data_IF_795042847261
#
_entry.id   IF_795042847261
#
_cell.length_a   1.000
_cell.length_b   1.000
_cell.length_c   1.000
_cell.angle_alpha   90.00
_cell.angle_beta   90.00
_cell.angle_gamma   90.00
#
_symmetry.space_group_name_H-M   'P 1'
#
loop_
_entity.id
_entity.type
_entity.pdbx_description
1 polymer ?
#
# COMPACT_ATOMS: atom_id res chain seq x y z
N UNK A 1 5.22 -0.59 -10.28
CA UNK A 1 5.68 -1.52 -8.30
C UNK A 1 4.31 -2.03 -7.87
N UNK A 2 4.30 -3.13 -7.84
CA UNK A 2 3.43 -4.05 -6.93
C UNK A 2 3.91 -4.14 -5.21
N UNK A 3 3.05 -3.36 -4.76
CA UNK A 3 3.10 -3.84 -3.00
C UNK A 3 2.90 -5.13 -2.96
N UNK A 4 3.16 -6.23 -2.31
CA UNK A 4 2.78 -7.29 -1.56
C UNK A 4 2.13 -7.18 -0.10
N UNK A 5 1.55 -7.42 0.42
CA UNK A 5 0.40 -7.97 1.59
C UNK A 5 1.12 -9.39 2.01
N UNK A 6 1.47 -9.25 3.57
CA UNK A 6 1.79 -10.21 4.31
C UNK A 6 1.17 -11.85 3.98
N UNK A 7 0.06 -11.46 3.35
CA UNK A 7 -0.52 -12.90 2.47
C UNK A 7 -0.49 -13.27 1.59
N UNK A 8 0.81 -12.78 0.72
CA UNK A 8 0.65 -13.11 -0.79
C UNK A 8 -0.13 -12.18 -1.19
N UNK A 9 -0.39 -10.93 -1.01
CA UNK A 9 -1.52 -10.30 -1.93
C UNK A 9 -0.83 -9.34 -2.87
N UNK A 10 -0.69 -9.26 -4.08
CA UNK A 10 -0.19 -8.34 -4.80
C UNK A 10 -1.19 -7.33 -5.15
N UNK A 11 -0.84 -5.95 -5.19
CA UNK A 11 -1.54 -4.77 -5.90
C UNK A 11 -0.56 -3.92 -6.39
N UNK A 12 -0.93 -2.83 -7.23
CA UNK A 12 -0.88 -1.89 -7.18
C UNK A 12 -1.34 -0.69 -7.20
N UNK A 13 -0.86 -0.08 -5.71
CA UNK A 13 -1.76 0.98 -4.72
C UNK A 13 -1.38 2.53 -5.60
N UNK A 14 -2.18 3.28 -5.84
CA UNK A 14 -2.14 4.43 -5.66
C UNK A 14 -2.43 5.04 -4.97
N UNK A 15 -1.78 6.91 -4.59
CA UNK A 15 -2.20 7.54 -3.78
C UNK A 15 -3.50 8.17 -4.74
N UNK A 16 -4.21 8.51 -3.82
CA UNK A 16 -5.59 9.33 -4.59
C UNK A 16 -5.46 10.66 -4.73
N UNK A 17 -5.15 11.10 -4.13
CA UNK A 17 -4.04 12.69 -4.98
C UNK A 17 -3.21 12.73 -5.41
N UNK A 18 -2.00 12.10 -5.38
CA UNK A 18 -0.96 12.56 -6.54
C UNK A 18 -0.73 11.45 -7.21
N UNK A 19 -1.79 10.54 -7.70
CA UNK A 19 -1.60 9.32 -8.60
C UNK A 19 -0.21 8.63 -8.32
N UNK A 20 0.36 8.97 -7.30
CA UNK A 20 1.92 8.63 -7.58
C UNK A 20 1.96 6.93 -6.73
N UNK A 21 2.35 5.71 -7.10
CA UNK A 21 2.29 4.72 -6.99
C UNK A 21 2.86 4.64 -5.34
N UNK A 22 2.28 4.03 -4.31
CA UNK A 22 2.61 4.10 -2.74
C UNK A 22 3.42 2.96 -2.65
N UNK A 23 4.80 3.35 -1.90
CA UNK A 23 5.43 2.32 -1.57
C UNK A 23 5.22 1.35 -0.36
N UNK A 24 5.67 0.60 0.43
CA UNK A 24 5.82 -0.49 1.36
C UNK A 24 6.96 -0.40 1.74
N UNK A 25 6.87 0.04 3.31
CA UNK A 25 8.39 0.24 4.01
C UNK A 25 8.47 -0.87 4.77
N UNK A 26 9.89 -1.24 5.08
CA UNK A 26 10.79 -2.56 5.76
C UNK A 26 9.77 -2.94 6.68
N UNK A 27 8.65 -2.46 7.30
CA UNK A 27 7.30 -2.63 8.41
C UNK A 27 6.25 -2.84 7.51
N UNK A 28 6.00 -3.31 5.92
CA UNK A 28 4.96 -4.14 5.16
C UNK A 28 3.74 -2.53 5.50
N UNK A 29 3.76 -1.23 5.94
CA UNK A 29 3.06 -0.46 6.06
C UNK A 29 3.39 0.43 4.82
N UNK A 30 2.26 0.14 4.16
CA UNK A 30 1.93 1.43 2.81
C UNK A 30 2.58 3.18 2.82
N UNK A 31 2.93 3.90 2.67
CA UNK A 31 3.29 5.08 2.36
C UNK A 31 3.69 5.40 1.08
N UNK A 32 2.96 6.97 0.94
CA UNK A 32 3.33 7.58 -0.98
C UNK A 32 4.29 8.43 -0.43
N UNK A 33 5.61 8.48 -0.98
CA UNK A 33 6.92 9.00 -1.02
C UNK A 33 6.52 10.24 -1.27
N UNK A 34 5.82 10.56 -2.19
CA UNK A 34 5.24 11.94 -2.34
C UNK A 34 4.29 12.97 -1.56
N UNK A 35 3.33 12.71 -1.02
CA UNK A 35 2.46 13.34 -0.22
C UNK A 35 2.48 12.78 1.14
N UNK A 36 3.64 11.81 1.55
CA UNK A 36 4.10 11.88 3.22
C UNK A 36 3.00 10.56 3.92
N UNK A 37 2.14 10.54 2.71
CA UNK A 37 0.89 9.78 3.64
C UNK A 37 0.80 8.50 3.59
N UNK A 38 -0.07 7.73 4.81
CA UNK A 38 -0.14 6.20 5.00
C UNK A 38 -1.29 6.06 5.00
N UNK A 39 -1.54 5.55 4.06
CA UNK A 39 -3.30 5.02 3.52
C UNK A 39 -2.84 3.76 4.35
N UNK A 40 -4.17 3.30 5.38
CA UNK A 40 -5.03 2.39 6.15
C UNK A 40 -5.87 1.38 5.35
N UNK A 41 -5.28 0.77 4.30
CA UNK A 41 -5.85 -0.31 3.35
C UNK A 41 -6.06 -1.35 3.56
N UNK A 42 -7.19 -1.74 3.68
CA UNK A 42 -7.36 -3.45 4.03
C UNK A 42 -7.18 -4.48 2.57
N UNK A 43 -6.70 -5.91 2.86
CA UNK A 43 -6.19 -6.80 1.91
C UNK A 43 -7.67 -6.82 1.53
N UNK A 44 -8.08 -7.04 0.77
CA UNK A 44 -9.10 -7.73 0.06
C UNK A 44 -9.47 -9.10 -0.08
N UNK A 45 -7.82 -10.15 0.14
CA UNK A 45 -8.04 -11.34 0.30
C UNK A 45 -8.23 -11.85 1.65
N UNK A 46 -7.50 -10.95 2.88
CA UNK A 46 -7.94 -11.32 3.96
C UNK A 46 -8.73 -10.51 5.12
N UNK A 47 -8.94 -9.73 4.76
CA UNK A 47 -9.44 -8.62 5.24
C UNK A 47 -8.74 -7.91 6.62
N UNK A 48 -7.36 -8.05 6.40
CA UNK A 48 -6.45 -7.20 7.47
C UNK A 48 -6.07 -6.01 6.78
N UNK A 49 -5.74 -5.24 7.66
CA UNK A 49 -4.60 -4.02 7.20
C UNK A 49 -3.55 -4.44 6.60
N UNK A 50 -3.06 -3.52 5.87
CA UNK A 50 -1.72 -3.53 4.97
C UNK A 50 -0.62 -2.85 5.44
#
# INVERSE_FOLDING_TARGET
>A
MVVEHICGFKKEIFCRECGTELIQNSRGQLMCPKCGRRPAILCPQCGRLW
#
